data_IF_872812587973
#
_entry.id   IF_872812587973
#
_cell.length_a   1.000
_cell.length_b   1.000
_cell.length_c   1.000
_cell.angle_alpha   90.00
_cell.angle_beta   90.00
_cell.angle_gamma   90.00
#
_symmetry.space_group_name_H-M   'P 1'
#
loop_
_entity.id
_entity.type
_entity.pdbx_description
1 polymer ?
#
# COMPACT_ATOMS: atom_id res chain seq x y z
N UNK A 1 -15.58 -6.91 -17.16
CA UNK A 1 -14.20 -6.70 -18.07
C UNK A 1 -13.45 -5.84 -16.94
N UNK A 2 -12.06 -6.34 -16.42
CA UNK A 2 -11.07 -5.75 -15.72
C UNK A 2 -10.17 -5.11 -16.34
N UNK A 3 -9.91 -4.06 -16.10
CA UNK A 3 -9.09 -2.93 -16.36
C UNK A 3 -7.61 -3.44 -16.57
N UNK A 4 -7.48 -4.29 -16.76
CA UNK A 4 -5.87 -5.05 -17.20
C UNK A 4 -5.09 -3.99 -16.89
N UNK A 5 -4.19 -3.38 -16.19
CA UNK A 5 -3.05 -2.43 -16.30
C UNK A 5 -2.25 -2.96 -17.70
N UNK A 6 -1.55 -2.33 -18.71
CA UNK A 6 -0.58 -2.51 -19.28
C UNK A 6 0.26 -3.74 -18.75
N UNK A 7 0.90 -4.69 -19.11
CA UNK A 7 1.75 -5.79 -18.82
C UNK A 7 3.03 -4.85 -19.44
N UNK A 8 3.02 -4.20 -19.83
CA UNK A 8 4.14 -3.20 -20.81
C UNK A 8 3.84 -1.92 -20.37
N UNK A 9 5.00 -1.12 -19.77
CA UNK A 9 5.55 -0.93 -19.18
C UNK A 9 5.18 -1.75 -18.07
N UNK A 10 5.72 -2.45 -17.16
CA UNK A 10 4.51 -2.74 -15.35
C UNK A 10 5.06 -1.24 -15.19
N UNK A 11 3.83 -1.52 -13.83
CA UNK A 11 3.46 0.06 -12.80
C UNK A 11 4.61 -0.23 -12.05
N UNK A 12 4.98 0.94 -11.52
CA UNK A 12 5.90 0.60 -10.54
C UNK A 12 5.32 1.33 -9.11
N UNK A 13 5.47 0.74 -7.97
CA UNK A 13 4.69 1.21 -6.90
C UNK A 13 5.69 1.93 -5.68
N UNK A 14 5.29 2.79 -5.28
CA UNK A 14 5.58 3.88 -4.19
C UNK A 14 5.68 2.47 -3.27
N UNK A 15 6.49 2.40 -2.66
CA UNK A 15 6.21 1.05 -1.54
C UNK A 15 6.80 1.46 -0.14
N UNK A 16 6.23 1.15 1.09
CA UNK A 16 7.36 1.46 2.57
C UNK A 16 8.68 0.70 2.54
N UNK A 17 9.26 0.77 3.33
CA UNK A 17 10.38 0.23 3.67
C UNK A 17 10.04 -0.75 4.59
N UNK A 18 9.11 -1.04 5.04
CA UNK A 18 8.68 -1.46 6.00
C UNK A 18 8.32 -2.57 5.62
N UNK A 19 7.54 -2.91 4.89
CA UNK A 19 6.89 -3.97 3.77
C UNK A 19 7.72 -4.29 2.75
N UNK A 20 9.34 -3.90 2.33
CA UNK A 20 9.95 -3.88 0.90
C UNK A 20 11.38 -4.20 1.89
N UNK A 21 11.43 -3.87 2.81
CA UNK A 21 12.87 -4.35 3.42
C UNK A 21 12.94 -5.77 4.36
N UNK A 22 14.09 -6.69 3.77
CA UNK A 22 14.32 -7.73 5.19
C UNK A 22 14.88 -6.97 6.30
N UNK A 23 15.23 -5.85 6.56
CA UNK A 23 16.07 -5.26 7.71
C UNK A 23 14.93 -4.98 8.96
N UNK A 24 13.55 -5.24 8.03
CA UNK A 24 12.07 -4.55 8.81
C UNK A 24 11.32 -5.53 9.31
N UNK A 25 11.87 -6.57 9.18
CA UNK A 25 11.01 -7.65 9.42
C UNK A 25 10.91 -7.94 11.22
N UNK A 26 11.68 -7.83 12.13
CA UNK A 26 11.44 -7.20 13.25
C UNK A 26 10.00 -6.64 13.58
N UNK A 27 9.77 -5.29 12.71
CA UNK A 27 8.91 -4.08 12.85
C UNK A 27 7.58 -4.73 12.49
N UNK A 28 8.03 -5.18 10.97
CA UNK A 28 6.82 -5.97 10.12
C UNK A 28 5.99 -7.24 11.26
N UNK A 29 6.73 -8.14 11.68
CA UNK A 29 6.67 -9.16 13.29
C UNK A 29 5.60 -8.33 14.01
N UNK A 30 5.81 -7.35 14.71
CA UNK A 30 5.05 -6.98 15.81
C UNK A 30 4.05 -6.33 15.02
N UNK A 31 3.90 -5.83 14.01
CA UNK A 31 2.94 -5.22 13.10
C UNK A 31 1.68 -6.77 12.77
N UNK A 32 2.21 -7.43 12.30
CA UNK A 32 1.59 -8.85 11.86
C UNK A 32 0.88 -9.32 12.95
N UNK A 33 1.54 -9.68 14.57
CA UNK A 33 1.62 -9.69 16.00
C UNK A 33 0.42 -9.01 16.38
N UNK A 34 0.09 -7.28 16.20
CA UNK A 34 -0.37 -6.21 16.62
C UNK A 34 -1.88 -6.44 15.65
N UNK A 35 -2.01 -6.72 14.67
CA UNK A 35 -2.86 -6.69 13.48
C UNK A 35 -3.76 -7.99 13.53
N UNK A 36 -3.49 -8.98 13.64
CA UNK A 36 -3.67 -10.67 13.43
C UNK A 36 -4.11 -11.09 14.97
N UNK A 37 -3.68 -10.59 16.07
CA UNK A 37 -3.84 -11.38 16.66
C UNK A 37 -5.03 -10.40 18.04
N UNK A 38 -5.72 -10.61 18.44
CA UNK A 38 -6.00 -10.34 19.42
C UNK A 38 -5.41 -10.05 20.82
N UNK A 39 -5.34 -8.97 21.93
CA UNK A 39 -4.60 -9.27 23.31
C UNK A 39 -4.93 -10.07 24.47
N UNK A 40 -5.73 -11.14 24.31
CA UNK A 40 -6.27 -11.92 25.02
C UNK A 40 -6.01 -12.95 24.93
N UNK A 41 -5.94 -13.53 23.40
CA UNK A 41 -5.32 -14.64 22.63
C UNK A 41 -3.58 -14.35 22.53
N UNK A 42 -3.05 -13.70 22.80
CA UNK A 42 -1.81 -13.52 22.83
C UNK A 42 -0.81 -13.83 24.39
N UNK A 43 -2.00 -13.05 25.47
CA UNK A 43 -1.67 -13.65 26.40
C UNK A 43 -1.76 -15.38 27.04
N UNK A 44 -2.87 -15.89 25.89
CA UNK A 44 -3.30 -17.50 26.48
C UNK A 44 -1.94 -18.22 25.58
N UNK A 45 -1.62 -17.56 24.59
CA UNK A 45 -0.58 -18.26 24.01
C UNK A 45 1.09 -18.47 25.14
N UNK A 46 1.01 -16.98 24.98
CA UNK A 46 2.53 -16.75 25.88
C UNK A 46 2.58 -17.93 27.63
N UNK A 47 1.31 -18.38 27.78
CA UNK A 47 1.44 -18.72 29.13
C UNK A 47 1.62 -20.58 28.45
N UNK A 48 1.72 -21.02 27.28
CA UNK A 48 1.80 -22.69 26.73
C UNK A 48 3.19 -22.33 25.71
N UNK A 49 4.33 -23.04 26.09
CA UNK A 49 5.66 -23.22 25.54
C UNK A 49 5.85 -24.03 24.14
N UNK A 50 4.97 -24.63 24.19
CA UNK A 50 4.61 -25.42 22.72
C UNK A 50 3.86 -24.12 21.67
N UNK A 51 2.92 -23.93 21.98
CA UNK A 51 2.18 -23.13 21.28
C UNK A 51 2.79 -21.60 21.25
N UNK A 52 3.72 -21.41 22.26
CA UNK A 52 4.61 -20.15 21.89
C UNK A 52 5.43 -20.16 20.64
N UNK A 53 6.17 -21.50 20.71
CA UNK A 53 7.17 -22.01 20.08
C UNK A 53 6.69 -22.05 18.48
N UNK A 54 5.13 -22.40 18.27
CA UNK A 54 4.63 -22.38 16.88
C UNK A 54 4.09 -21.01 16.44
N UNK A 55 3.29 -20.55 17.65
CA UNK A 55 3.02 -19.07 17.21
C UNK A 55 3.92 -18.05 16.55
N UNK A 56 5.37 -18.34 17.31
CA UNK A 56 6.39 -17.34 16.62
C UNK A 56 7.04 -17.94 15.14
N UNK A 57 6.82 -18.98 15.09
CA UNK A 57 6.81 -20.16 13.62
C UNK A 57 6.11 -19.18 12.81
N UNK A 58 4.93 -19.58 12.68
CA UNK A 58 3.69 -18.61 12.10
C UNK A 58 4.05 -17.31 11.71
N UNK A 59 3.98 -16.29 12.74
CA UNK A 59 4.30 -15.07 12.68
C UNK A 59 5.58 -14.49 11.74
N UNK A 60 6.72 -15.31 11.61
CA UNK A 60 7.93 -15.50 10.84
C UNK A 60 7.85 -15.91 9.47
N UNK A 61 6.98 -17.19 9.35
CA UNK A 61 6.47 -17.21 7.83
C UNK A 61 5.41 -16.21 6.93
N UNK A 62 4.57 -15.82 8.15
CA UNK A 62 3.68 -14.33 7.49
C UNK A 62 4.77 -13.34 7.26
N UNK A 63 5.66 -13.21 7.68
CA UNK A 63 6.52 -12.20 7.61
C UNK A 63 7.60 -12.08 6.33
N UNK A 64 7.87 -13.42 6.63
CA UNK A 64 9.03 -13.87 4.88
C UNK A 64 7.79 -13.46 4.17
N UNK A 65 6.69 -14.33 3.92
CA UNK A 65 5.89 -14.39 3.10
C UNK A 65 5.10 -13.00 2.29
N UNK A 66 4.89 -11.82 3.09
CA UNK A 66 4.81 -10.83 2.99
C UNK A 66 5.86 -10.49 2.32
N UNK A 67 7.13 -10.35 2.50
CA UNK A 67 8.04 -9.54 2.18
C UNK A 67 8.68 -10.44 0.62
N UNK A 68 8.19 -11.73 1.00
CA UNK A 68 8.41 -12.31 -0.78
C UNK A 68 7.40 -11.75 -1.56
N UNK A 69 5.95 -11.86 -1.66
CA UNK A 69 4.70 -11.19 -2.41
C UNK A 69 5.46 -9.45 -2.78
N UNK A 70 5.94 -8.75 -1.84
CA UNK A 70 6.01 -7.61 -2.19
C UNK A 70 7.30 -7.10 -3.03
N UNK A 71 8.41 -8.28 -2.45
CA UNK A 71 9.58 -8.18 -3.61
C UNK A 71 9.13 -9.01 -5.10
N UNK A 72 8.23 -9.30 -5.30
CA UNK A 72 7.71 -9.42 -6.94
C UNK A 72 6.86 -8.25 -7.56
N UNK A 73 6.42 -7.78 -6.63
CA UNK A 73 5.93 -6.25 -7.40
C UNK A 73 7.23 -5.05 -7.52
N UNK A 74 7.07 -4.65 -8.99
CA UNK A 74 8.11 -3.69 -9.38
C UNK A 74 8.17 -2.43 -8.21
N UNK A 75 8.21 -2.58 -6.98
CA UNK A 75 8.20 -1.01 -6.29
C UNK A 75 9.48 -0.27 -5.70
N UNK A 76 9.48 0.70 -6.02
CA UNK A 76 10.48 1.54 -5.38
C UNK A 76 10.16 2.05 -3.56
N UNK A 77 11.09 1.56 -3.04
CA UNK A 77 11.34 1.76 -1.47
C UNK A 77 11.43 2.94 -1.24
N UNK A 78 10.13 3.57 0.13
CA UNK A 78 10.19 4.77 0.67
C UNK A 78 10.12 4.48 2.36
N UNK A 79 10.97 5.36 2.64
CA UNK A 79 10.81 5.43 4.43
C UNK A 79 10.06 6.41 4.93
N UNK A 80 8.49 5.92 4.76
CA UNK A 80 7.69 6.72 5.82
C UNK A 80 7.97 7.01 7.39
N UNK A 81 8.61 6.18 7.92
CA UNK A 81 8.02 6.14 9.56
C UNK A 81 8.80 7.23 9.89
N UNK A 82 8.68 7.85 11.35
CA UNK A 82 9.07 9.12 12.04
C UNK A 82 10.29 8.63 12.45
N UNK A 83 10.93 8.78 12.41
CA UNK A 83 12.62 8.78 12.88
C UNK A 83 12.79 9.51 14.23
N UNK A 84 13.36 8.50 15.23
CA UNK A 84 13.45 8.63 16.63
C UNK A 84 15.00 8.99 17.01
N UNK A 85 15.77 9.00 16.05
CA UNK A 85 17.35 9.22 16.24
C UNK A 85 17.40 10.18 14.91
N UNK A 86 18.80 10.80 15.31
CA UNK A 86 19.52 11.68 13.96
C UNK A 86 19.95 10.40 13.17
N UNK A 87 20.34 9.01 13.71
CA UNK A 87 21.38 8.20 12.51
C UNK A 87 19.97 8.21 11.90
N UNK A 88 18.81 7.48 12.67
CA UNK A 88 17.56 7.07 11.73
C UNK A 88 17.17 8.09 10.57
N UNK A 89 16.95 9.27 11.35
CA UNK A 89 16.91 10.57 10.14
C UNK A 89 17.85 10.37 8.93
N UNK A 90 19.44 10.08 9.41
CA UNK A 90 19.84 10.45 7.99
C UNK A 90 19.73 8.81 7.24
N UNK A 91 19.25 7.99 7.83
CA UNK A 91 18.72 6.49 6.92
C UNK A 91 17.55 7.11 6.23
N UNK A 92 16.59 7.19 6.79
CA UNK A 92 15.15 7.75 5.92
C UNK A 92 15.76 8.99 4.98
N UNK A 93 16.25 10.16 4.95
CA UNK A 93 16.90 10.48 4.05
C UNK A 93 17.31 10.02 2.83
N UNK A 94 18.32 9.36 3.39
CA UNK A 94 19.43 8.53 2.12
C UNK A 94 18.09 7.65 1.42
N UNK A 95 17.21 6.90 1.90
CA UNK A 95 16.45 5.92 1.24
C UNK A 95 15.14 6.69 0.44
N UNK A 96 14.86 7.81 0.96
CA UNK A 96 13.88 8.73 0.13
C UNK A 96 14.46 9.80 -1.10
N UNK A 97 15.76 10.34 -0.40
CA UNK A 97 16.60 10.50 -2.12
C UNK A 97 16.74 9.13 -3.02
N UNK A 98 17.05 7.90 -2.48
CA UNK A 98 17.37 7.35 -3.71
C UNK A 98 15.58 6.93 -4.54
N UNK A 99 15.11 6.75 -3.04
CA UNK A 99 13.43 6.66 -4.09
C UNK A 99 12.87 7.79 -5.03
N UNK A 100 13.03 8.70 -4.33
CA UNK A 100 12.92 9.87 -5.39
C UNK A 100 13.78 9.97 -6.91
N UNK A 101 15.14 10.11 -6.92
CA UNK A 101 15.66 9.42 -7.86
C UNK A 101 15.55 8.43 -8.89
N UNK A 102 14.91 7.04 -8.16
CA UNK A 102 13.98 5.91 -9.16
C UNK A 102 12.87 6.41 -10.00
N UNK A 103 11.93 7.23 -8.86
CA UNK A 103 10.62 8.12 -9.55
C UNK A 103 11.03 8.96 -10.84
N UNK A 104 12.08 9.72 -10.47
CA UNK A 104 12.34 10.72 -11.92
C UNK A 104 13.05 9.67 -12.74
N UNK A 105 13.80 8.98 -12.92
CA UNK A 105 14.03 7.86 -13.63
C UNK A 105 12.99 7.28 -14.55
N UNK A 106 12.18 6.12 -13.73
CA UNK A 106 11.26 5.47 -14.49
C UNK A 106 10.30 6.56 -15.21
N UNK A 107 10.02 7.77 -14.39
CA UNK A 107 8.70 8.42 -15.44
C UNK A 107 9.72 8.93 -16.39
N UNK A 108 11.26 9.58 -16.76
CA UNK A 108 11.33 9.93 -17.49
C UNK A 108 12.10 9.10 -18.63
N UNK A 109 11.64 7.28 -18.56
CA UNK A 109 11.70 6.67 -19.09
C UNK A 109 10.02 5.89 -19.47
N UNK A 110 9.10 6.95 -19.64
CA UNK A 110 7.52 6.49 -19.76
C UNK A 110 7.27 5.14 -18.57
N UNK A 111 7.61 4.93 -17.56
CA UNK A 111 7.46 3.96 -16.77
C UNK A 111 5.89 4.42 -15.33
N UNK A 112 4.98 4.32 -15.60
CA UNK A 112 3.99 4.83 -14.94
C UNK A 112 4.06 4.51 -13.40
N UNK A 113 4.14 5.19 -12.37
CA UNK A 113 4.27 5.10 -10.93
C UNK A 113 2.99 5.54 -10.44
N UNK A 114 2.58 3.92 -9.75
CA UNK A 114 1.46 4.39 -8.75
C UNK A 114 2.34 4.87 -7.24
N UNK A 115 0.83 6.19 -6.74
CA UNK A 115 1.59 6.50 -5.55
C UNK A 115 0.14 6.89 -4.73
N UNK A 116 0.00 6.63 -3.40
CA UNK A 116 -0.57 6.14 -2.24
C UNK A 116 -0.01 7.57 -1.57
N UNK A 117 -0.74 9.29 -2.18
CA UNK A 117 -0.11 9.88 -1.32
C UNK A 117 -0.78 10.14 0.14
N UNK A 118 -1.87 9.45 0.04
CA UNK A 118 -2.16 9.04 2.05
C UNK A 118 -0.98 8.32 2.94
N UNK A 119 -0.20 8.00 2.51
CA UNK A 119 0.96 6.93 3.02
C UNK A 119 0.08 5.97 3.83
N UNK A 120 -1.10 5.64 3.38
CA UNK A 120 -1.49 4.30 3.79
C UNK A 120 -2.77 4.41 4.78
N UNK A 121 -2.76 5.52 5.20
CA UNK A 121 -4.50 6.16 5.77
C UNK A 121 -5.28 6.14 5.39
N UNK A 122 -6.70 5.49 5.43
CA UNK A 122 -7.94 5.58 5.06
C UNK A 122 -8.26 7.07 5.75
N UNK A 123 -8.39 8.13 5.13
CA UNK A 123 -8.38 9.51 5.33
C UNK A 123 -10.02 10.50 5.98
N UNK A 124 -11.28 9.35 5.47
CA UNK A 124 -12.27 9.93 5.87
C UNK A 124 -12.41 10.00 7.56
N UNK A 125 -11.87 9.74 8.42
CA UNK A 125 -12.16 10.16 9.48
C UNK A 125 -10.94 10.87 10.70
N UNK A 126 -9.90 11.24 9.52
CA UNK A 126 -8.88 12.30 10.29
C UNK A 126 -8.88 13.47 10.55
N UNK A 127 -8.83 14.26 11.94
CA UNK A 127 -9.30 15.36 12.02
C UNK A 127 -8.13 16.54 11.52
N UNK A 128 -7.28 16.20 11.34
CA UNK A 128 -5.77 16.78 10.83
C UNK A 128 -5.44 16.15 9.17
N UNK A 129 -5.83 16.52 8.53
CA UNK A 129 -5.28 15.65 6.93
C UNK A 129 -3.93 16.38 7.18
N UNK A 130 -2.86 15.70 6.53
CA UNK A 130 -1.69 16.11 5.98
C UNK A 130 -1.84 16.11 4.73
N UNK A 131 -1.63 17.05 4.32
CA UNK A 131 -1.47 16.99 2.70
C UNK A 131 -0.26 16.98 2.25
N UNK A 132 0.30 15.50 2.07
CA UNK A 132 1.14 14.98 0.96
C UNK A 132 1.36 15.95 -0.83
N UNK A 133 2.34 16.85 -0.70
CA UNK A 133 2.67 17.54 -2.14
C UNK A 133 3.48 16.93 -3.16
N UNK A 134 3.65 15.78 -2.95
CA UNK A 134 4.90 14.87 -3.68
C UNK A 134 4.56 15.08 -5.29
N UNK A 135 2.74 14.57 -5.51
CA UNK A 135 2.57 14.53 -6.89
C UNK A 135 2.50 15.73 -7.27
N UNK A 136 2.56 17.27 -6.99
CA UNK A 136 2.25 18.13 -7.90
C UNK A 136 3.54 19.02 -7.93
N UNK A 137 4.98 18.61 -6.85
CA UNK A 137 6.27 18.66 -7.41
C UNK A 137 6.79 17.63 -7.86
N UNK A 138 6.49 16.67 -8.05
CA UNK A 138 6.38 15.81 -9.08
C UNK A 138 6.35 16.43 -10.61
N UNK A 139 5.30 16.59 -10.77
CA UNK A 139 4.80 17.14 -12.18
C UNK A 139 5.53 18.55 -12.61
N UNK A 140 5.69 19.31 -11.53
CA UNK A 140 6.05 20.20 -11.58
C UNK A 140 7.77 20.32 -12.10
N UNK A 141 7.99 19.42 -11.49
CA UNK A 141 10.03 19.71 -12.13
C UNK A 141 9.70 18.84 -13.99
N UNK A 142 8.93 18.44 -13.68
CA UNK A 142 8.75 17.49 -15.12
C UNK A 142 8.46 18.57 -16.42
N UNK A 143 7.28 19.34 -15.73
CA UNK A 143 7.15 20.55 -16.77
C UNK A 143 8.20 21.66 -16.71
N UNK A 144 9.09 22.28 -15.62
CA UNK A 144 9.95 22.84 -16.12
C UNK A 144 10.96 22.46 -17.12
N UNK A 145 11.07 21.00 -17.21
CA UNK A 145 11.55 20.61 -18.45
C UNK A 145 11.43 20.20 -19.52
N UNK A 146 9.88 20.88 -19.87
CA UNK A 146 9.30 21.08 -21.14
C UNK A 146 8.36 19.48 -21.26
N UNK A 147 8.20 18.52 -19.85
CA UNK A 147 7.63 17.52 -19.93
C UNK A 147 6.36 17.79 -19.64
N UNK A 148 4.68 17.31 -19.78
CA UNK A 148 3.46 16.94 -18.89
C UNK A 148 3.67 15.54 -18.28
N UNK A 149 3.31 15.92 -17.49
CA UNK A 149 2.98 14.17 -16.48
C UNK A 149 1.53 14.32 -16.50
N UNK A 150 0.98 13.35 -16.85
CA UNK A 150 -0.79 12.78 -16.98
C UNK A 150 -0.83 11.80 -15.16
N UNK A 151 -1.41 12.80 -14.63
CA UNK A 151 -1.67 12.38 -13.06
C UNK A 151 -3.20 11.49 -12.77
N UNK A 152 -3.59 10.64 -13.02
CA UNK A 152 -4.31 9.21 -13.01
C UNK A 152 -5.24 9.14 -11.77
N UNK A 153 -5.96 9.77 -10.76
CA UNK A 153 -6.38 9.36 -9.49
C UNK A 153 -7.34 7.91 -9.28
N UNK A 154 -7.00 7.56 -8.75
CA UNK A 154 -7.44 5.69 -8.80
C UNK A 154 -8.33 5.81 -7.75
N UNK A 155 -9.25 4.92 -7.64
CA UNK A 155 -10.31 4.76 -6.37
C UNK A 155 -10.42 3.40 -6.35
N UNK A 156 -9.80 2.30 -4.94
CA UNK A 156 -9.73 1.32 -4.61
C UNK A 156 -11.40 1.10 -4.36
N UNK A 157 -11.96 -0.07 -5.27
CA UNK A 157 -13.50 -0.09 -4.54
C UNK A 157 -13.26 -1.70 -3.66
N UNK A 158 -13.42 -2.01 -2.54
CA UNK A 158 -13.63 -3.15 -2.06
C UNK A 158 -15.14 -3.96 -1.36
N UNK A 159 -15.46 -4.76 -2.28
CA UNK A 159 -16.84 -5.53 -1.95
C UNK A 159 -16.80 -6.90 -1.52
N UNK A 160 -16.90 -7.46 -0.49
CA UNK A 160 -17.42 -6.62 0.28
C UNK A 160 -16.60 -5.84 0.82
N UNK A 161 -16.62 -4.77 1.73
CA UNK A 161 -15.24 -3.81 2.86
C UNK A 161 -14.42 -4.96 3.60
N UNK A 162 -12.94 -4.41 3.32
CA UNK A 162 -11.80 -5.17 4.14
C UNK A 162 -12.36 -5.35 5.49
N UNK A 163 -13.11 -6.08 6.30
CA UNK A 163 -12.61 -6.30 7.82
C UNK A 163 -11.52 -7.15 7.93
N UNK A 164 -10.94 -7.02 9.27
CA UNK A 164 -10.06 -7.87 9.89
C UNK A 164 -10.26 -9.51 9.64
N UNK A 165 -11.79 -9.66 9.55
CA UNK A 165 -11.98 -11.75 9.26
C UNK A 165 -11.91 -11.79 7.63
N UNK A 166 -12.27 -10.75 6.83
CA UNK A 166 -11.97 -10.89 5.36
C UNK A 166 -10.60 -11.01 4.69
N UNK A 167 -9.61 -9.97 5.61
CA UNK A 167 -8.13 -10.25 5.22
C UNK A 167 -8.09 -11.55 5.57
N UNK A 168 -8.33 -12.05 7.10
CA UNK A 168 -8.00 -13.68 7.22
C UNK A 168 -8.33 -14.65 6.15
N UNK A 169 -9.59 -14.10 5.49
CA UNK A 169 -9.77 -15.35 4.48
C UNK A 169 -9.13 -14.97 3.20
N UNK A 170 -8.56 -13.61 3.05
CA UNK A 170 -7.94 -13.53 1.53
C UNK A 170 -6.06 -14.43 2.12
N UNK A 171 -5.84 -13.60 3.15
CA UNK A 171 -4.07 -14.58 3.46
C UNK A 171 -4.58 -15.96 3.63
N UNK A 172 -5.73 -16.71 3.94
CA UNK A 172 -5.83 -17.96 4.05
C UNK A 172 -5.97 -18.41 2.54
N UNK A 173 -6.71 -18.17 1.65
CA UNK A 173 -6.68 -18.24 0.06
C UNK A 173 -5.43 -18.33 -0.55
N UNK A 174 -4.09 -17.64 0.06
CA UNK A 174 -2.91 -17.80 -0.30
C UNK A 174 -1.84 -18.82 -0.02
N UNK A 175 -2.39 -19.54 0.99
CA UNK A 175 -1.87 -20.48 1.75
C UNK A 175 -2.36 -21.99 1.57
N UNK A 176 -1.45 -22.47 1.02
CA UNK A 176 -2.11 -24.11 -0.30
C UNK A 176 -2.85 -24.61 0.92
N UNK A 177 -2.99 -25.00 2.05
CA UNK A 177 -3.34 -26.14 2.99
C UNK A 177 -4.71 -25.57 3.41
N UNK A 178 -5.01 -24.30 3.47
CA UNK A 178 -6.17 -23.82 3.49
C UNK A 178 -7.27 -23.59 2.39
N UNK A 179 -6.51 -23.54 1.02
CA UNK A 179 -6.71 -23.06 -0.39
C UNK A 179 -7.51 -24.97 -0.43
N UNK A 180 -6.76 -26.21 0.12
CA UNK A 180 -6.87 -27.56 -0.42
C UNK A 180 -8.34 -27.62 0.86
N UNK A 181 -8.62 -27.32 2.08
CA UNK A 181 -9.40 -27.49 2.78
C UNK A 181 -10.82 -26.66 2.17
N UNK A 182 -10.50 -25.50 1.82
CA UNK A 182 -11.69 -24.94 1.22
C UNK A 182 -12.18 -25.36 0.13
N UNK A 183 -10.83 -26.05 -0.95
CA UNK A 183 -11.68 -26.50 -2.15
C UNK A 183 -12.68 -27.62 -1.45
N UNK A 184 -11.93 -28.56 -0.74
CA UNK A 184 -13.18 -29.95 0.22
C UNK A 184 -14.27 -29.25 0.43
N UNK A 185 -14.45 -28.05 1.68
CA UNK A 185 -15.70 -27.65 1.74
C UNK A 185 -16.55 -27.23 0.93
N UNK A 186 -16.10 -26.34 -0.22
CA UNK A 186 -16.84 -26.17 -1.81
C UNK A 186 -17.43 -27.59 -2.11
N UNK A 187 -16.83 -28.31 -2.31
CA UNK A 187 -17.09 -29.40 -2.99
C UNK A 187 -18.33 -30.48 -2.13
N UNK A 188 -18.21 -29.98 -0.63
CA UNK A 188 -19.33 -30.43 0.34
C UNK A 188 -20.53 -29.66 0.51
N UNK A 189 -20.30 -28.73 -0.32
CA UNK A 189 -21.60 -27.64 -0.58
C UNK A 189 -21.71 -26.84 1.15
N UNK A 190 -21.13 -27.30 2.13
CA UNK A 190 -21.47 -26.77 3.50
C UNK A 190 -21.20 -25.45 3.69
N UNK A 191 -20.47 -24.54 2.68
CA UNK A 191 -20.39 -23.14 3.19
C UNK A 191 -19.84 -22.44 1.77
N UNK A 192 -20.81 -21.53 0.98
CA UNK A 192 -20.38 -20.50 -0.42
C UNK A 192 -19.67 -19.11 0.44
N UNK A 193 -18.56 -18.87 0.26
CA UNK A 193 -18.07 -17.58 0.53
C UNK A 193 -18.24 -16.82 -0.74
N UNK A 194 -18.82 -15.22 -0.25
CA UNK A 194 -18.27 -14.74 -1.25
C UNK A 194 -16.83 -14.62 -1.44
N UNK A 195 -16.53 -14.35 -2.66
CA UNK A 195 -15.79 -13.84 -3.03
C UNK A 195 -15.26 -12.63 -3.34
N UNK A 196 -14.00 -12.12 -2.38
CA UNK A 196 -13.89 -10.70 -2.14
C UNK A 196 -13.27 -10.42 -3.75
N UNK A 197 -13.88 -8.97 -4.21
CA UNK A 197 -13.64 -8.21 -5.53
C UNK A 197 -12.85 -6.80 -4.95
N UNK A 198 -12.12 -6.38 -5.31
CA UNK A 198 -10.94 -5.35 -5.56
C UNK A 198 -11.27 -4.73 -6.60
N UNK A 199 -11.81 -4.06 -7.10
CA UNK A 199 -12.18 -3.33 -8.31
C UNK A 199 -11.09 -1.75 -8.10
N UNK A 200 -10.78 -1.69 -9.34
CA UNK A 200 -10.17 -0.55 -9.38
C UNK A 200 -10.88 0.36 -10.36
N UNK A 201 -10.85 1.48 -10.11
CA UNK A 201 -11.82 2.75 -10.95
C UNK A 201 -10.75 3.46 -11.34
N UNK A 202 -9.83 3.97 -12.40
CA UNK A 202 -9.34 4.90 -12.71
C UNK A 202 -10.26 6.25 -13.63
N UNK A 203 -10.24 7.18 -13.03
CA UNK A 203 -10.61 8.89 -13.18
C UNK A 203 -9.70 9.44 -14.18
N UNK A 204 -10.88 9.98 -15.06
CA UNK A 204 -9.99 10.93 -16.08
C UNK A 204 -8.95 11.93 -15.23
N UNK A 205 -7.93 11.55 -16.69
CA UNK A 205 -5.73 12.18 -16.45
C UNK A 205 -6.37 13.73 -16.43
N UNK A 206 -5.53 13.90 -15.10
CA UNK A 206 -5.37 15.71 -14.48
C UNK A 206 -3.88 16.39 -14.95
N UNK A 207 -3.82 17.09 -15.34
CA UNK A 207 -2.66 17.52 -15.15
C UNK A 207 -1.81 18.81 -14.38
N UNK A 208 -0.97 19.19 -14.35
CA UNK A 208 -0.13 20.41 -13.25
C UNK A 208 0.67 21.30 -13.87
N UNK A 209 0.17 21.47 -14.53
CA UNK A 209 0.91 22.99 -15.68
C UNK A 209 1.77 23.69 -14.87
N UNK A 210 2.38 23.70 -13.66
CA UNK A 210 2.93 25.05 -13.08
C UNK A 210 4.23 24.82 -12.90
N UNK A 211 5.19 25.41 -13.58
CA UNK A 211 6.54 25.77 -13.41
C UNK A 211 7.28 25.87 -12.19
N UNK A 212 6.93 26.85 -10.94
CA UNK A 212 6.99 27.31 -10.13
C UNK A 212 6.31 27.55 -9.00
N UNK A 213 5.21 26.24 -8.81
CA UNK A 213 4.15 26.45 -7.54
C UNK A 213 4.33 27.01 -6.73
N UNK A 214 3.58 27.59 -5.74
CA UNK A 214 3.24 28.03 -4.46
C UNK A 214 3.39 26.75 -3.63
N UNK A 215 3.71 26.83 -2.42
CA UNK A 215 3.14 25.66 -1.30
C UNK A 215 1.62 25.48 -1.13
N UNK A 216 0.64 26.92 -1.24
CA UNK A 216 -0.55 26.64 -1.27
C UNK A 216 -1.34 25.86 -2.60
N UNK A 217 -0.96 26.65 -3.47
CA UNK A 217 -1.48 25.84 -5.01
C UNK A 217 -0.90 24.26 -5.32
N UNK A 218 0.04 23.45 -4.56
CA UNK A 218 0.28 21.99 -4.26
C UNK A 218 -0.70 21.89 -3.46
N UNK A 219 -1.37 22.72 -2.24
CA UNK A 219 -2.28 21.62 -1.45
C UNK A 219 -3.45 21.88 -1.67
N UNK A 220 -3.93 23.07 -2.36
CA UNK A 220 -5.33 22.53 -3.12
C UNK A 220 -5.27 21.70 -4.58
N UNK A 221 -4.58 22.54 -5.37
CA UNK A 221 -4.74 20.69 -5.97
C UNK A 221 -4.79 19.11 -5.38
N UNK A 222 -4.29 19.18 -4.79
CA UNK A 222 -4.47 17.84 -3.88
C UNK A 222 -5.58 17.89 -2.93
N UNK A 223 -6.00 19.02 -2.65
CA UNK A 223 -7.82 18.96 -2.00
C UNK A 223 -8.94 18.67 -3.02
N UNK A 224 -8.29 19.04 -4.60
CA UNK A 224 -9.08 19.06 -5.52
C UNK A 224 -9.36 17.12 -5.58
N UNK A 225 -8.37 16.80 -5.92
CA UNK A 225 -8.02 15.20 -6.20
C UNK A 225 -8.26 14.68 -5.34
N UNK A 226 -8.15 14.85 -4.21
CA UNK A 226 -9.00 14.28 -2.69
C UNK A 226 -10.42 14.47 -2.85
N UNK A 227 -10.86 15.24 -2.82
CA UNK A 227 -12.27 15.85 -2.93
C UNK A 227 -13.26 14.57 -4.45
N UNK A 228 -12.13 14.85 -5.61
CA UNK A 228 -12.81 13.58 -6.49
C UNK A 228 -13.00 12.62 -6.38
N UNK A 229 -11.51 11.68 -5.60
CA UNK A 229 -11.26 10.80 -5.11
C UNK A 229 -12.75 10.43 -3.88
N UNK A 230 -13.30 11.07 -3.16
CA UNK A 230 -14.33 10.67 -2.13
C UNK A 230 -16.00 10.79 -2.61
N UNK A 231 -15.65 11.72 -3.74
CA UNK A 231 -17.23 12.17 -4.39
C UNK A 231 -17.41 10.34 -5.00
N UNK A 232 -16.57 10.17 -5.75
CA UNK A 232 -16.67 8.65 -6.60
C UNK A 232 -17.35 7.63 -5.27
N UNK A 233 -15.93 8.03 -4.29
CA UNK A 233 -16.32 6.73 -3.40
C UNK A 233 -18.03 6.43 -2.97
N UNK A 234 -18.67 8.07 -2.55
CA UNK A 234 -19.69 8.30 -1.74
C UNK A 234 -20.73 7.97 -2.90
N UNK A 235 -21.01 8.48 -4.27
CA UNK A 235 -21.85 8.35 -5.00
C UNK A 235 -22.53 6.75 -5.45
N UNK A 236 -22.02 5.73 -4.72
CA UNK A 236 -22.45 4.71 -4.80
C UNK A 236 -22.31 3.41 -3.53
#
# INVERSE_FOLDING_TARGET
MGVAAPNTPKIRFLAEVTIAAKRYLPILRKDIEDSIFPDGFREKIRGRRWANSFYNKLIDFMARYIVAQVNRLDSIVVDLQEPNTDEERLEKQRTNKQALKKCIESLENNIPIAIAPSGGKTHEGIENPVYQTIVPSLASLFFKRGKVVKIVPSVVKENPAIDKKIFWCYLADRIFFYKAIRWILNLLKIKSYKKYRLTVEFLPPLTFENAKPSKPEKIEFVKNLQQLIYSTIREK
#
